data_IF_071079731603
#
_entry.id   IF_071079731603
#
_cell.length_a   1.000
_cell.length_b   1.000
_cell.length_c   1.000
_cell.angle_alpha   90.00
_cell.angle_beta   90.00
_cell.angle_gamma   90.00
#
_symmetry.space_group_name_H-M   'P 1'
#
loop_
_entity.id
_entity.type
_entity.pdbx_description
1 polymer ?
#
# COMPACT_ATOMS: atom_id res chain seq x y z
N UNK A 1 12.75 -31.29 20.82
CA UNK A 1 12.02 -30.33 21.02
C UNK A 1 12.41 -28.95 20.07
N UNK A 2 11.46 -29.06 19.32
CA UNK A 2 11.24 -27.73 18.20
C UNK A 2 10.54 -27.04 19.02
N UNK A 3 12.12 -25.47 18.79
CA UNK A 3 11.19 -24.12 19.05
C UNK A 3 10.04 -23.81 18.25
N UNK A 4 8.64 -23.81 18.65
CA UNK A 4 7.24 -23.53 18.08
C UNK A 4 7.96 -21.83 17.90
N UNK A 5 8.23 -21.39 16.71
CA UNK A 5 8.71 -19.86 16.54
C UNK A 5 7.01 -19.19 16.88
N UNK A 6 6.68 -18.71 17.55
CA UNK A 6 5.52 -17.85 17.79
C UNK A 6 5.30 -17.09 16.67
N UNK A 7 4.48 -17.33 16.07
CA UNK A 7 4.60 -15.95 15.00
C UNK A 7 3.22 -15.18 15.77
N UNK A 8 3.87 -13.69 15.77
CA UNK A 8 2.39 -13.07 16.25
C UNK A 8 1.52 -13.14 15.56
N UNK A 9 0.27 -13.44 15.91
CA UNK A 9 -0.58 -13.25 15.06
C UNK A 9 -1.24 -11.68 14.80
N UNK A 10 -0.84 -10.97 14.25
CA UNK A 10 -0.72 -9.53 13.38
C UNK A 10 -2.44 -9.52 12.83
N UNK A 11 -3.39 -10.08 13.62
CA UNK A 11 -5.04 -9.94 13.46
C UNK A 11 -4.93 -8.68 13.13
N UNK A 12 -5.79 -8.51 11.90
CA UNK A 12 -6.05 -7.08 11.27
C UNK A 12 -5.14 -5.80 10.63
N UNK A 13 -4.02 -6.19 10.78
CA UNK A 13 -2.77 -5.99 9.84
C UNK A 13 -2.89 -6.08 8.33
N UNK A 14 -3.27 -5.56 7.53
CA UNK A 14 -2.76 -6.12 5.72
C UNK A 14 -1.45 -6.21 5.48
N UNK A 15 -1.21 -7.31 4.87
CA UNK A 15 0.35 -7.16 4.86
C UNK A 15 0.88 -6.03 3.73
N UNK A 16 2.27 -5.72 3.83
CA UNK A 16 2.88 -4.85 3.14
C UNK A 16 2.75 -5.05 1.47
N UNK A 17 2.78 -3.96 0.99
CA UNK A 17 2.41 -4.06 -0.85
C UNK A 17 3.72 -4.26 -0.88
N UNK A 18 3.42 -5.86 -2.14
CA UNK A 18 4.73 -6.24 -2.73
C UNK A 18 5.27 -4.72 -3.74
N UNK A 19 6.66 -5.50 -4.33
CA UNK A 19 7.71 -4.60 -5.28
C UNK A 19 7.30 -3.18 -5.38
N UNK A 20 7.68 -2.45 -4.59
CA UNK A 20 7.72 -1.12 -4.47
C UNK A 20 8.87 -0.72 -4.72
N UNK A 21 8.59 0.35 -5.85
CA UNK A 21 9.78 0.78 -6.94
C UNK A 21 9.52 2.39 -6.89
N UNK A 22 10.74 2.98 -7.74
CA UNK A 22 10.86 4.50 -7.77
C UNK A 22 11.61 4.70 -8.61
N UNK A 23 10.97 5.66 -9.44
CA UNK A 23 11.90 5.94 -10.72
C UNK A 23 11.52 7.76 -10.59
N UNK A 24 12.48 8.41 -11.49
CA UNK A 24 12.54 9.80 -11.71
C UNK A 24 11.04 9.82 -12.50
N UNK A 25 10.16 10.75 -11.83
CA UNK A 25 9.26 11.25 -12.94
C UNK A 25 9.02 12.16 -13.85
N UNK A 26 8.13 12.25 -14.33
CA UNK A 26 8.12 13.12 -15.51
C UNK A 26 8.68 14.57 -15.22
N UNK A 27 8.46 15.36 -14.35
CA UNK A 27 8.71 16.86 -13.56
C UNK A 27 10.00 16.73 -13.19
N UNK A 28 10.97 17.87 -12.77
CA UNK A 28 12.09 18.24 -11.84
C UNK A 28 11.35 18.18 -10.66
N UNK A 29 11.59 17.27 -9.92
CA UNK A 29 11.54 17.38 -8.45
C UNK A 29 10.61 16.13 -7.91
N UNK A 30 9.85 15.43 -9.38
CA UNK A 30 8.56 14.44 -9.21
C UNK A 30 9.28 13.01 -8.84
N UNK A 31 8.63 12.09 -8.32
CA UNK A 31 8.96 10.54 -8.35
C UNK A 31 7.48 10.12 -8.56
N UNK A 32 7.68 8.83 -9.61
CA UNK A 32 7.03 7.90 -10.00
C UNK A 32 7.38 6.53 -8.98
N UNK A 33 6.00 6.47 -8.08
CA UNK A 33 6.38 5.57 -7.09
C UNK A 33 5.23 4.24 -7.51
N UNK A 34 5.31 3.00 -7.73
CA UNK A 34 4.55 1.95 -7.93
C UNK A 34 5.01 0.79 -7.22
N UNK A 35 3.98 -0.10 -6.91
CA UNK A 35 3.59 -1.26 -6.17
C UNK A 35 2.49 -2.45 -7.00
N UNK A 36 2.64 -3.52 -6.20
CA UNK A 36 2.03 -4.52 -6.69
C UNK A 36 0.59 -4.51 -4.97
N UNK A 37 -0.30 -4.21 -5.66
CA UNK A 37 -1.86 -4.28 -4.56
C UNK A 37 -1.30 -5.34 -3.88
N UNK A 38 -2.08 -5.55 -2.62
CA UNK A 38 -2.07 -6.16 -1.81
C UNK A 38 -3.70 -7.27 -2.08
N UNK A 39 -3.50 -8.38 -2.69
CA UNK A 39 -4.33 -8.83 -3.20
C UNK A 39 -4.71 -10.31 -2.25
N UNK A 40 -3.64 -10.72 -1.63
CA UNK A 40 -4.28 -11.93 -0.73
C UNK A 40 -4.20 -11.62 0.84
N UNK A 41 -4.68 -11.43 1.82
CA UNK A 41 -4.93 -11.18 3.22
C UNK A 41 -5.37 -12.42 3.44
N UNK A 42 -5.35 -12.31 5.00
CA UNK A 42 -5.35 -13.71 6.11
C UNK A 42 -6.71 -13.90 6.13
N UNK A 43 -6.90 -15.07 5.91
CA UNK A 43 -8.74 -16.09 6.74
C UNK A 43 -9.19 -14.79 7.42
N UNK A 44 -10.29 -15.32 7.96
CA UNK A 44 -11.15 -15.21 9.17
C UNK A 44 -10.38 -15.96 10.30
N UNK A 45 -10.62 -15.45 11.16
CA UNK A 45 -11.22 -14.45 11.69
C UNK A 45 -10.25 -13.24 11.46
N UNK A 46 -8.85 -13.04 10.84
CA UNK A 46 -8.27 -12.12 10.90
C UNK A 46 -8.35 -11.46 9.35
N UNK A 47 -9.08 -11.01 9.00
CA UNK A 47 -9.60 -10.47 7.44
C UNK A 47 -9.08 -8.67 7.61
N UNK A 48 -8.05 -8.39 6.87
CA UNK A 48 -7.59 -7.13 6.82
C UNK A 48 -7.98 -7.00 5.55
N UNK A 49 -8.83 -5.72 5.32
CA UNK A 49 -9.36 -5.58 4.32
C UNK A 49 -8.55 -4.07 3.91
N UNK A 50 -7.80 -4.13 2.69
CA UNK A 50 -7.01 -2.89 2.55
C UNK A 50 -8.04 -1.94 2.24
N UNK A 51 -7.66 -0.61 2.75
CA UNK A 51 -8.49 0.66 2.22
C UNK A 51 -7.93 1.35 1.72
N UNK A 52 -7.05 1.79 2.13
CA UNK A 52 -5.95 3.05 1.05
C UNK A 52 -4.09 2.55 1.77
N UNK A 53 -3.32 3.33 0.82
CA UNK A 53 -1.91 3.24 1.02
C UNK A 53 -1.72 4.14 1.31
N UNK A 54 -0.40 4.61 2.27
CA UNK A 54 0.60 5.77 2.84
C UNK A 54 1.84 5.39 2.16
N UNK A 55 2.12 6.61 1.91
CA UNK A 55 3.79 7.01 1.92
C UNK A 55 4.82 7.58 2.33
N UNK A 56 5.30 7.00 2.78
CA UNK A 56 6.15 7.95 3.97
C UNK A 56 7.65 8.02 3.38
N UNK A 57 7.96 9.36 4.16
CA UNK A 57 9.63 9.54 3.55
C UNK A 57 9.98 10.57 4.85
N UNK A 58 11.15 9.72 5.82
CA UNK A 58 12.08 10.31 6.30
C UNK A 58 10.72 10.45 7.76
N UNK A 59 10.49 9.11 8.01
CA UNK A 59 9.32 8.62 9.20
C UNK A 59 8.27 9.96 8.97
N UNK A 60 7.64 10.32 7.57
CA UNK A 60 7.00 11.67 7.49
C UNK A 60 5.92 11.05 6.33
N UNK A 61 4.67 11.27 6.79
CA UNK A 61 3.32 10.72 5.39
C UNK A 61 3.66 11.67 4.89
N UNK A 62 3.67 11.60 3.37
CA UNK A 62 4.21 12.13 2.06
C UNK A 62 2.87 12.30 1.13
N UNK A 63 1.64 11.22 1.00
CA UNK A 63 1.28 11.52 0.52
C UNK A 63 -0.24 9.69 0.86
N UNK A 64 -1.25 9.84 0.16
CA UNK A 64 -2.27 8.62 0.63
C UNK A 64 -2.86 8.65 -0.82
N UNK A 65 -3.03 7.20 -1.31
CA UNK A 65 -3.56 6.82 -2.25
C UNK A 65 -5.13 6.07 -1.48
N UNK A 66 -6.22 6.51 -1.73
CA UNK A 66 -7.85 6.05 -1.36
C UNK A 66 -8.12 4.97 -1.98
N UNK A 67 -7.49 4.69 -3.02
CA UNK A 67 -8.26 3.39 -3.48
C UNK A 67 -7.26 1.83 -3.35
N UNK A 68 -8.05 0.90 -2.88
CA UNK A 68 -7.25 -0.34 -2.20
C UNK A 68 -5.98 -1.12 -3.53
N UNK A 69 -6.65 -0.55 -4.69
CA UNK A 69 -6.14 -1.33 -5.62
C UNK A 69 -5.05 -0.87 -6.71
N UNK A 70 -4.46 0.95 -5.94
CA UNK A 70 -3.37 1.77 -5.75
C UNK A 70 -3.50 2.25 -7.07
N UNK A 71 -4.63 2.78 -7.60
CA UNK A 71 -5.38 3.79 -8.74
C UNK A 71 -5.25 4.83 -8.06
N UNK A 72 -4.30 6.07 -8.41
CA UNK A 72 -4.27 7.33 -8.31
C UNK A 72 -5.54 7.68 -9.89
N UNK A 73 -6.68 7.88 -9.93
CA UNK A 73 -7.22 8.69 -10.67
C UNK A 73 -7.64 9.94 -10.50
N UNK A 74 -6.91 10.83 -11.84
CA UNK A 74 -7.07 12.22 -12.13
C UNK A 74 -8.57 12.01 -12.80
N UNK A 75 -9.42 12.16 -11.69
CA UNK A 75 -10.66 12.54 -12.58
C UNK A 75 -10.88 13.90 -12.96
N UNK A 76 -10.27 14.23 -14.20
CA UNK A 76 -10.50 15.73 -14.49
C UNK A 76 -11.60 15.96 -14.54
N UNK A 77 -11.90 17.31 -13.86
CA UNK A 77 -13.41 17.76 -13.84
C UNK A 77 -13.91 17.73 -15.91
N UNK A 78 -14.39 16.89 -15.98
CA UNK A 78 -15.27 17.48 -17.66
C UNK A 78 -16.84 17.96 -17.09
N UNK A 79 -16.99 18.91 -16.83
CA UNK A 79 -18.11 19.57 -16.47
C UNK A 79 -17.55 21.07 -17.68
N UNK A 80 -17.89 20.43 -19.01
CA UNK A 80 -18.69 21.50 -20.15
C UNK A 80 -20.01 20.81 -20.52
#
# INVERSE_FOLDING_TARGET
MESRKLRRLQIGLPDAPGNVQVEIGPQPGTLLVSWSPVTSQPLPPSRAAVHSYLIYADGRNIAQVPDANGKVSNQLNSEL
#
